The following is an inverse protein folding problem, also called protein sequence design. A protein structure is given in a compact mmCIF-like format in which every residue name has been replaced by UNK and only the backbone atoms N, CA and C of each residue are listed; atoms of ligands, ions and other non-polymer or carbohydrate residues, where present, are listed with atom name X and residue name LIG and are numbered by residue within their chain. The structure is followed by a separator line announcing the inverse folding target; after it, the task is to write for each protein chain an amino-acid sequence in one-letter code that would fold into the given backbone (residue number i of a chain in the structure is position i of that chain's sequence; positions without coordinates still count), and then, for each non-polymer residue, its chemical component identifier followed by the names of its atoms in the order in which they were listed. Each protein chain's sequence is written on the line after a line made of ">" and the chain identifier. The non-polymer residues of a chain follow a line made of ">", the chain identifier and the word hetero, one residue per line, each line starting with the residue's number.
data_IF_226077995404
#
_entry.id   IF_226077995404
#
_cell.length_a   1.000
_cell.length_b   1.000
_cell.length_c   1.000
_cell.angle_alpha   90.00
_cell.angle_beta   90.00
_cell.angle_gamma   90.00
#
_symmetry.space_group_name_H-M   'P 1'
#
loop_
_entity.id
_entity.type
_entity.pdbx_description
1 polymer ?
#
# COMPACT_ATOMS: atom_id res chain seq x y z
N UNK A 1 -17.17 -2.70 34.17
CA UNK A 1 -18.09 -3.21 32.76
C UNK A 1 -18.92 -2.69 32.53
N UNK A 2 -19.13 -2.24 31.21
CA UNK A 2 -20.51 -1.46 30.46
C UNK A 2 -21.62 -2.01 31.04
N UNK A 3 -22.44 -1.36 31.79
CA UNK A 3 -23.94 -1.79 32.05
C UNK A 3 -24.30 -1.88 30.99
N UNK A 4 -25.23 -2.76 30.50
CA UNK A 4 -25.99 -2.97 28.83
C UNK A 4 -26.93 -1.78 28.60
N UNK A 5 -27.37 -1.19 29.51
CA UNK A 5 -27.72 -0.63 29.03
C UNK A 5 -27.54 0.77 28.15
N UNK A 6 -25.79 1.07 28.56
CA UNK A 6 -25.27 2.32 27.82
C UNK A 6 -24.64 1.68 26.73
N UNK A 7 -24.40 0.58 26.34
CA UNK A 7 -23.74 -0.01 25.34
C UNK A 7 -25.35 -0.03 24.21
N UNK A 8 -26.58 -0.06 24.81
CA UNK A 8 -27.43 -0.28 23.88
C UNK A 8 -27.56 1.58 23.41
N UNK A 9 -27.35 2.30 24.61
CA UNK A 9 -27.32 4.14 24.09
C UNK A 9 -26.57 4.20 23.36
N UNK A 10 -25.19 3.71 23.39
CA UNK A 10 -24.09 3.59 22.32
C UNK A 10 -24.44 3.06 20.80
N UNK A 11 -25.09 2.00 20.80
CA UNK A 11 -25.16 1.22 19.70
C UNK A 11 -26.61 1.81 18.90
N UNK A 12 -27.49 2.52 19.75
CA UNK A 12 -28.73 3.33 18.84
C UNK A 12 -28.21 4.43 18.56
N UNK A 13 -27.23 5.06 18.93
CA UNK A 13 -26.30 6.49 18.45
C UNK A 13 -24.88 6.16 17.88
N UNK A 14 -24.83 5.02 17.29
CA UNK A 14 -23.86 4.60 16.96
C UNK A 14 -23.01 5.68 15.36
N UNK A 15 -24.24 6.33 15.02
CA UNK A 15 -23.53 7.54 13.83
C UNK A 15 -23.14 8.25 14.33
N UNK A 16 -22.45 8.78 15.67
CA UNK A 16 -21.54 9.45 16.37
C UNK A 16 -20.22 9.02 16.45
N UNK A 17 -20.07 7.29 16.55
CA UNK A 17 -18.87 6.92 16.11
C UNK A 17 -18.56 6.42 14.83
N UNK A 18 -19.53 6.17 13.95
CA UNK A 18 -19.45 6.76 12.34
C UNK A 18 -18.98 8.03 12.15
N UNK A 19 -19.44 9.03 12.36
CA UNK A 19 -18.99 10.36 12.21
C UNK A 19 -17.49 11.09 12.46
N UNK A 20 -17.21 10.17 13.53
CA UNK A 20 -15.55 9.75 14.16
C UNK A 20 -14.86 9.38 13.40
N UNK A 21 -15.00 7.99 12.50
CA UNK A 21 -14.63 7.32 11.55
C UNK A 21 -14.56 7.93 10.13
N UNK A 22 -15.56 8.27 9.97
CA UNK A 22 -15.58 9.49 8.70
C UNK A 22 -14.51 10.70 9.02
N UNK A 23 -14.09 11.23 10.01
CA UNK A 23 -13.44 12.24 10.25
C UNK A 23 -11.82 12.04 10.26
N UNK A 24 -11.68 10.78 11.13
CA UNK A 24 -10.20 9.99 10.22
C UNK A 24 -10.00 9.08 9.67
N UNK A 25 -11.10 9.97 8.13
CA UNK A 25 -10.71 8.94 7.13
C UNK A 25 -11.32 7.89 6.88
N UNK A 26 -11.70 7.13 7.47
CA UNK A 26 -11.95 5.88 7.18
C UNK A 26 -13.15 5.51 6.73
N UNK A 27 -13.49 4.95 5.53
CA UNK A 27 -14.51 4.57 5.17
C UNK A 27 -15.09 3.07 4.73
N UNK A 28 -16.32 2.44 4.96
CA UNK A 28 -17.08 1.43 5.27
C UNK A 28 -15.97 0.44 4.05
N UNK A 29 -15.39 0.51 3.26
CA UNK A 29 -14.60 -0.24 2.35
C UNK A 29 -13.55 -0.91 3.13
N UNK A 30 -12.60 0.13 4.05
CA UNK A 30 -12.14 -0.27 5.12
C UNK A 30 -11.79 -1.43 5.49
N UNK A 31 -10.69 -2.67 5.36
CA UNK A 31 -10.58 -3.60 5.91
C UNK A 31 -11.30 -4.14 7.32
N UNK A 32 -10.70 -2.74 8.30
CA UNK A 32 -10.82 -2.79 9.62
C UNK A 32 -12.12 -1.82 9.89
N UNK A 33 -12.47 -1.64 9.07
CA UNK A 33 -13.95 -0.63 9.37
C UNK A 33 -15.31 -1.25 10.83
N UNK A 34 -15.83 -2.25 10.58
CA UNK A 34 -16.51 -3.05 11.33
C UNK A 34 -15.76 -2.75 12.52
N UNK A 35 -14.83 -3.52 12.69
CA UNK A 35 -13.81 -3.53 13.98
C UNK A 35 -13.77 -2.38 14.71
N UNK A 36 -13.02 -1.83 14.00
CA UNK A 36 -13.06 -0.18 14.35
C UNK A 36 -14.47 0.94 15.18
N UNK A 37 -15.02 0.00 13.95
CA UNK A 37 -16.69 0.71 14.79
C UNK A 37 -17.04 0.14 16.00
N UNK A 38 -16.98 -1.74 16.30
CA UNK A 38 -17.51 -1.74 17.70
C UNK A 38 -16.65 -1.63 18.67
N UNK A 39 -15.17 -1.33 18.12
CA UNK A 39 -14.45 -0.76 19.38
C UNK A 39 -14.65 0.85 19.80
N UNK A 40 -14.96 1.40 18.85
CA UNK A 40 -15.79 2.59 19.34
C UNK A 40 -17.23 2.73 20.05
N UNK A 41 -17.50 2.30 19.77
CA UNK A 41 -19.22 2.20 20.66
C UNK A 41 -18.59 1.73 21.86
N UNK A 42 -17.61 0.31 22.14
CA UNK A 42 -17.43 -0.05 23.77
C UNK A 42 -16.76 1.32 23.85
N UNK A 43 -16.23 1.92 23.42
CA UNK A 43 -15.23 3.56 24.16
C UNK A 43 -16.43 4.14 24.13
N UNK A 44 -17.51 4.75 23.25
CA UNK A 44 -18.94 5.16 23.52
C UNK A 44 -19.52 4.66 24.85
N UNK A 45 -20.19 3.61 25.33
CA UNK A 45 -20.98 3.54 25.83
C UNK A 45 -19.78 3.42 27.16
N UNK A 46 -18.52 3.19 27.13
CA UNK A 46 -17.85 3.48 29.13
C UNK A 46 -17.92 5.33 29.25
N UNK A 47 -17.71 5.99 28.11
CA UNK A 47 -18.06 7.68 28.21
C UNK A 47 -19.29 7.68 28.73
N UNK A 48 -20.23 7.22 28.57
CA UNK A 48 -21.74 7.48 28.93
C UNK A 48 -21.52 7.18 30.27
N UNK A 49 -21.42 5.85 30.60
CA UNK A 49 -21.08 5.50 32.09
C UNK A 49 -20.26 5.74 32.81
N UNK A 50 -19.06 6.41 32.34
CA UNK A 50 -18.52 7.47 33.24
C UNK A 50 -18.99 8.83 33.73
N UNK A 51 -19.76 9.43 32.42
CA UNK A 51 -19.80 10.83 32.46
C UNK A 51 -21.27 11.27 33.10
N UNK A 52 -22.21 10.02 33.08
CA UNK A 52 -23.40 9.83 33.66
C UNK A 52 -23.82 10.71 34.84
N UNK A 53 -24.72 11.52 34.71
CA UNK A 53 -25.13 12.54 36.01
C UNK A 53 -24.13 13.82 36.35
N UNK A 54 -22.92 13.93 35.61
CA UNK A 54 -22.04 14.29 35.90
C UNK A 54 -22.34 15.42 34.74
N UNK A 55 -22.50 15.17 33.10
CA UNK A 55 -22.23 16.15 32.83
C UNK A 55 -23.98 16.08 31.46
N UNK A 56 -24.59 16.63 30.58
CA UNK A 56 -25.64 16.90 30.00
C UNK A 56 -24.68 16.15 28.96
N UNK A 57 -25.74 15.11 28.49
CA UNK A 57 -25.87 14.75 27.42
C UNK A 57 -24.72 14.61 25.95
N UNK A 58 -25.25 16.15 25.75
CA UNK A 58 -24.16 16.89 24.27
C UNK A 58 -23.07 17.31 24.69
N UNK A 59 -22.87 17.19 25.88
CA UNK A 59 -21.40 17.26 25.88
C UNK A 59 -20.86 15.90 26.48
N UNK A 60 -21.46 15.61 27.00
CA UNK A 60 -20.66 14.31 26.92
C UNK A 60 -20.70 13.48 25.47
N UNK A 61 -21.04 13.58 24.68
CA UNK A 61 -21.16 12.90 23.40
C UNK A 61 -20.11 13.86 22.09
N UNK A 62 -20.05 15.20 22.52
CA UNK A 62 -18.92 16.29 22.11
C UNK A 62 -17.75 15.84 23.04
N UNK A 63 -17.53 15.38 23.85
CA UNK A 63 -15.96 14.89 24.45
C UNK A 63 -15.69 13.05 24.30
N UNK A 64 -16.64 12.60 23.59
CA UNK A 64 -16.81 11.19 23.14
C UNK A 64 -16.02 11.30 21.68
N UNK A 65 -16.49 12.40 20.90
CA UNK A 65 -16.69 12.55 19.63
C UNK A 65 -14.79 12.51 19.48
N UNK A 66 -14.46 13.07 20.16
CA UNK A 66 -13.28 13.70 20.61
C UNK A 66 -11.94 12.58 20.84
N UNK A 67 -12.45 11.83 21.90
CA UNK A 67 -11.87 10.69 22.31
C UNK A 67 -11.95 9.51 21.38
N UNK A 68 -12.71 9.47 20.33
CA UNK A 68 -12.94 8.77 19.87
C UNK A 68 -12.05 8.57 18.57
N UNK A 69 -11.91 9.96 17.90
CA UNK A 69 -11.21 10.23 16.74
C UNK A 69 -9.71 10.44 17.33
N UNK A 70 -9.22 10.91 18.64
CA UNK A 70 -7.77 10.08 19.05
C UNK A 70 -7.54 8.51 18.88
N UNK A 71 -8.75 7.93 19.59
CA UNK A 71 -8.38 6.39 19.97
C UNK A 71 -8.62 5.78 18.57
N UNK A 72 -9.05 6.24 17.36
CA UNK A 72 -9.10 6.04 15.74
C UNK A 72 -7.60 5.97 15.60
N UNK A 73 -7.32 7.19 15.67
CA UNK A 73 -6.00 7.24 14.90
C UNK A 73 -4.57 6.86 15.31
N UNK A 74 -4.76 7.21 16.84
CA UNK A 74 -3.65 5.88 17.46
C UNK A 74 -3.96 4.22 16.62
N UNK A 75 -4.88 4.03 16.65
CA UNK A 75 -5.15 2.54 16.11
C UNK A 75 -4.31 2.48 14.93
N UNK A 76 -4.76 3.34 14.48
CA UNK A 76 -4.73 3.38 12.50
C UNK A 76 -3.05 3.61 12.24
N UNK A 77 -2.41 4.99 13.35
CA UNK A 77 -0.86 4.46 13.42
C UNK A 77 -0.25 3.29 13.83
N UNK A 78 -0.92 2.81 14.50
CA UNK A 78 -0.25 1.28 15.45
C UNK A 78 0.17 0.07 13.69
N UNK A 79 -1.21 -0.12 13.69
CA UNK A 79 -1.62 -0.39 11.88
C UNK A 79 -0.69 -0.45 11.37
N UNK A 80 -0.18 0.84 10.45
CA UNK A 80 0.87 0.99 10.24
C UNK A 80 1.89 1.44 10.38
N UNK A 81 2.49 1.75 11.83
CA UNK A 81 3.82 1.01 12.15
C UNK A 81 4.30 -0.51 12.35
N UNK A 82 3.02 -1.33 12.05
CA UNK A 82 3.30 -3.00 12.13
C UNK A 82 3.29 -3.27 10.42
N UNK A 83 2.91 -2.77 9.73
CA UNK A 83 2.61 -2.77 8.67
C UNK A 83 4.47 -2.60 7.88
N UNK A 84 4.17 -1.79 7.97
CA UNK A 84 5.79 -1.31 7.63
C UNK A 84 7.07 -1.80 8.16
N UNK A 85 7.10 -2.19 9.61
CA UNK A 85 7.71 -3.44 10.08
C UNK A 85 7.90 -4.66 9.51
N UNK A 86 6.55 -5.29 9.22
CA UNK A 86 6.57 -6.46 8.03
C UNK A 86 7.00 -6.04 6.80
N UNK A 87 6.56 -5.21 6.06
CA UNK A 87 6.91 -5.24 4.74
C UNK A 87 8.51 -5.22 5.01
N UNK A 88 9.14 -4.49 5.73
CA UNK A 88 10.79 -4.16 5.81
C UNK A 88 11.31 -5.91 5.64
N UNK A 89 10.51 -6.79 6.33
CA UNK A 89 11.02 -7.88 6.60
C UNK A 89 10.56 -9.11 5.50
N UNK A 90 8.95 -8.61 4.48
CA UNK A 90 8.94 -9.64 3.51
C UNK A 90 9.90 -9.15 2.36
N UNK A 91 10.51 -7.53 2.10
CA UNK A 91 11.27 -7.55 1.22
C UNK A 91 12.95 -7.51 1.53
N UNK A 92 13.27 -8.30 2.47
CA UNK A 92 14.60 -8.99 3.29
C UNK A 92 14.32 -10.15 2.77
N UNK A 93 13.27 -10.88 2.70
CA UNK A 93 12.84 -12.46 2.50
C UNK A 93 13.16 -12.47 0.75
N UNK A 94 12.64 -11.49 0.03
CA UNK A 94 12.52 -11.20 -1.29
C UNK A 94 13.92 -11.31 -1.69
N UNK A 95 15.21 -10.79 -0.97
CA UNK A 95 16.25 -10.81 -1.22
C UNK A 95 17.21 -11.86 -0.99
N UNK A 96 16.40 -13.10 -0.27
CA UNK A 96 16.87 -14.61 -0.66
C UNK A 96 16.56 -15.19 -0.96
N UNK A 97 15.19 -14.62 -1.92
CA UNK A 97 14.96 -15.71 -3.12
C UNK A 97 15.84 -15.72 -3.81
N UNK A 98 16.72 -16.50 -4.06
CA UNK A 98 17.53 -17.09 -4.88
C UNK A 98 17.46 -16.66 -6.24
N UNK A 99 17.97 -15.54 -6.50
CA UNK A 99 17.78 -14.73 -8.15
C UNK A 99 18.27 -16.56 -9.12
N UNK A 100 17.11 -16.06 -10.11
CA UNK A 100 17.38 -17.57 -10.76
C UNK A 100 18.64 -17.54 -11.78
N UNK A 101 19.78 -17.84 -11.13
CA UNK A 101 20.69 -17.35 -11.54
C UNK A 101 21.24 -18.31 -12.72
N UNK A 102 20.26 -19.48 -13.08
CA UNK A 102 20.14 -20.11 -14.51
C UNK A 102 19.53 -18.92 -15.84
N UNK A 103 18.54 -18.13 -15.57
CA UNK A 103 18.34 -17.00 -16.09
C UNK A 103 19.28 -15.94 -16.00
N UNK A 104 20.10 -15.26 -15.28
CA UNK A 104 21.16 -14.54 -15.30
C UNK A 104 22.01 -15.21 -16.20
N UNK A 105 22.11 -16.45 -16.24
CA UNK A 105 23.43 -17.21 -17.27
C UNK A 105 23.19 -17.11 -19.06
N UNK A 106 21.56 -17.58 -19.07
CA UNK A 106 20.54 -17.59 -20.15
C UNK A 106 21.37 -16.20 -20.50
N UNK A 107 20.25 -15.35 -20.03
CA UNK A 107 20.83 -14.08 -20.33
C UNK A 107 22.34 -13.51 -20.56
N UNK A 108 23.21 -14.13 -19.89
CA UNK A 108 24.43 -13.35 -20.61
C UNK A 108 24.93 -14.05 -21.45
N UNK A 109 24.12 -15.28 -22.02
CA UNK A 109 24.79 -16.03 -23.12
C UNK A 109 24.29 -15.24 -24.68
N UNK A 110 22.50 -15.29 -24.16
CA UNK A 110 21.54 -14.18 -25.06
C UNK A 110 22.65 -12.62 -25.67
N UNK A 111 22.83 -12.21 -24.75
CA UNK A 111 23.18 -10.71 -24.79
C UNK A 111 24.47 -10.88 -25.67
N UNK A 112 25.65 -12.00 -25.61
CA UNK A 112 26.64 -12.19 -26.60
C UNK A 112 26.40 -12.04 -28.11
N UNK A 113 24.86 -12.95 -28.16
CA UNK A 113 24.52 -12.82 -29.13
C UNK A 113 23.33 -11.76 -30.19
N UNK A 114 23.45 -10.64 -29.19
CA UNK A 114 22.40 -9.73 -29.75
C UNK A 114 23.18 -8.80 -31.25
N UNK A 115 22.79 -7.94 -31.77
CA UNK A 115 23.38 -7.18 -32.27
C UNK A 115 24.34 -6.08 -31.70
N UNK A 116 24.85 -5.04 -31.88
CA UNK A 116 25.53 -4.08 -31.37
C UNK A 116 23.91 -2.83 -31.32
N UNK A 117 23.54 -2.50 -32.05
CA UNK A 117 22.41 -1.37 -31.78
C UNK A 117 21.05 -2.50 -30.51
N UNK A 118 21.23 -3.95 -30.60
CA UNK A 118 20.46 -4.58 -29.64
C UNK A 118 20.92 -4.59 -28.41
N UNK A 119 22.44 -4.30 -28.19
CA UNK A 119 22.77 -4.19 -27.27
C UNK A 119 23.14 -3.03 -26.24
N UNK A 120 22.86 -2.25 -26.91
CA UNK A 120 22.48 -0.45 -26.60
C UNK A 120 21.10 -0.16 -26.12
N UNK A 121 20.40 -0.89 -26.75
CA UNK A 121 19.04 -0.54 -25.88
C UNK A 121 18.77 -1.69 -24.69
N UNK A 122 19.43 -3.02 -24.32
CA UNK A 122 19.47 -3.70 -23.37
C UNK A 122 20.27 -2.76 -22.56
N UNK A 123 21.90 -2.16 -22.58
CA UNK A 123 22.29 -1.70 -21.58
C UNK A 123 21.60 -0.45 -20.79
N UNK A 124 21.76 0.53 -21.90
CA UNK A 124 21.35 1.57 -21.93
C UNK A 124 19.87 2.48 -21.57
N UNK A 125 19.30 1.73 -22.47
CA UNK A 125 17.27 1.72 -22.12
C UNK A 125 16.62 0.76 -21.39
N UNK A 126 17.24 -0.44 -20.89
CA UNK A 126 16.40 -1.00 -20.24
C UNK A 126 16.87 -1.37 -18.75
N UNK A 127 18.26 -1.45 -18.67
CA UNK A 127 19.42 -1.58 -17.62
C UNK A 127 19.69 0.04 -16.88
N UNK A 128 19.91 0.90 -17.74
CA UNK A 128 20.19 1.99 -17.17
C UNK A 128 19.33 3.21 -17.43
N UNK A 129 17.64 2.75 -17.85
CA UNK A 129 16.96 3.91 -18.04
C UNK A 129 17.04 4.69 -18.76
N UNK A 130 17.65 5.10 -19.89
CA UNK A 130 17.77 6.02 -20.56
C UNK A 130 16.80 6.35 -21.59
N UNK A 131 16.22 7.43 -22.09
CA UNK A 131 15.00 7.63 -22.70
C UNK A 131 15.19 7.22 -24.02
N UNK A 132 14.06 6.88 -24.86
CA UNK A 132 14.39 6.52 -26.38
C UNK A 132 14.73 7.55 -27.01
N UNK A 133 14.61 9.00 -26.62
CA UNK A 133 14.86 10.26 -27.32
C UNK A 133 16.08 10.38 -27.32
N UNK A 134 16.98 10.17 -25.80
CA UNK A 134 18.63 10.32 -25.76
C UNK A 134 18.72 9.47 -26.78
N UNK A 135 18.52 7.86 -27.16
CA UNK A 135 19.37 7.35 -28.09
C UNK A 135 19.30 7.77 -29.12
N UNK A 136 18.22 8.19 -29.36
CA UNK A 136 18.48 8.69 -30.96
C UNK A 136 18.86 9.34 -31.69
N UNK A 137 19.39 10.65 -30.60
CA UNK A 137 20.49 11.87 -30.69
C UNK A 137 21.54 10.86 -30.59
N UNK A 138 22.20 9.62 -29.51
CA UNK A 138 23.46 9.24 -29.48
C UNK A 138 24.00 8.31 -30.38
N UNK A 139 22.68 7.47 -31.17
CA UNK A 139 23.15 6.42 -32.14
C UNK A 139 22.85 6.99 -33.48
N UNK A 140 22.48 8.38 -33.85
CA UNK A 140 22.10 8.59 -35.13
C UNK A 140 20.84 7.80 -35.35
N UNK A 141 19.66 7.00 -34.82
CA UNK A 141 18.90 5.94 -35.77
C UNK A 141 17.54 6.68 -35.08
N UNK A 142 16.87 6.18 -36.11
CA UNK A 142 15.43 6.97 -36.36
C UNK A 142 14.36 6.03 -35.30
N UNK A 143 13.90 7.43 -34.28
CA UNK A 143 12.87 6.29 -33.44
C UNK A 143 12.13 4.85 -33.70
N UNK A 144 11.47 5.17 -34.80
CA UNK A 144 10.89 4.19 -35.40
C UNK A 144 11.77 3.22 -35.46
N UNK A 145 12.81 2.80 -35.58
CA UNK A 145 13.66 1.70 -35.70
C UNK A 145 14.30 1.48 -34.37
N UNK A 146 14.42 2.05 -33.49
CA UNK A 146 14.43 1.76 -32.05
C UNK A 146 13.48 1.16 -31.65
N UNK A 147 12.22 1.51 -31.90
CA UNK A 147 11.13 0.91 -31.25
C UNK A 147 10.38 -0.63 -31.36
N UNK A 148 11.03 -0.56 -32.86
CA UNK A 148 10.73 -1.91 -33.74
C UNK A 148 11.93 -2.99 -32.95
N UNK A 149 12.93 -2.47 -32.76
CA UNK A 149 13.88 -3.48 -32.57
C UNK A 149 13.86 -3.82 -30.83
N UNK A 150 13.48 -2.85 -30.12
CA UNK A 150 13.27 -2.73 -28.61
C UNK A 150 12.20 -3.86 -28.75
N UNK A 151 10.80 -4.02 -29.50
CA UNK A 151 10.33 -4.83 -29.41
C UNK A 151 10.46 -6.28 -30.05
N UNK A 152 10.87 -6.45 -30.77
CA UNK A 152 11.97 -7.92 -31.20
C UNK A 152 12.99 -8.24 -30.27
N UNK A 153 13.93 -7.41 -29.80
CA UNK A 153 14.37 -7.69 -28.16
C UNK A 153 13.46 -8.44 -27.47
N UNK A 154 12.40 -7.78 -26.61
CA UNK A 154 11.84 -8.07 -25.60
C UNK A 154 11.01 -9.49 -26.03
N UNK A 155 11.06 -9.69 -27.36
CA UNK A 155 10.17 -11.34 -27.67
C UNK A 155 11.65 -11.99 -27.96
N UNK A 156 12.48 -11.70 -28.44
CA UNK A 156 13.54 -12.93 -28.00
C UNK A 156 14.25 -13.16 -26.41
N UNK A 157 14.35 -11.86 -25.77
CA UNK A 157 14.36 -12.10 -24.20
C UNK A 157 13.63 -13.27 -23.41
N UNK A 158 12.12 -12.68 -23.64
CA UNK A 158 11.01 -13.29 -23.10
C UNK A 158 10.98 -15.16 -23.51
N UNK A 159 11.53 -15.26 -25.09
CA UNK A 159 11.68 -17.21 -25.20
C UNK A 159 13.08 -17.51 -24.15
N UNK A 160 14.14 -16.61 -23.86
CA UNK A 160 14.88 -17.16 -23.46
C UNK A 160 14.76 -17.29 -21.91
N UNK A 161 13.93 -16.43 -21.09
CA UNK A 161 13.38 -16.51 -20.02
C UNK A 161 12.22 -17.71 -18.95
N UNK A 162 11.76 -17.86 -20.24
CA UNK A 162 11.06 -18.81 -20.24
C UNK A 162 10.79 -20.34 -20.91
N UNK A 163 12.14 -20.87 -20.57
CA UNK A 163 12.94 -21.91 -20.88
C UNK A 163 13.35 -22.17 -19.61
#
# INVERSE_FOLDING_TARGET
>A
MTSQKYFEEAWNNRKLVGGALKAAHVRPDYHLYEDLLQDGVILYADMLHKLDGQKPRTEIDKLSFKKLLWHIIDTLRREQRVCERNTAIDKAYDLGEAAAWDNLVALKNEAKKLSHLEQVILFEHLLEKKTITQLVEECGVPRITLKRLKKQLLGKLRAVMEQ
#
